data_IF_433008467474
#
_entry.id   IF_433008467474
#
_cell.length_a   1.000
_cell.length_b   1.000
_cell.length_c   1.000
_cell.angle_alpha   90.00
_cell.angle_beta   90.00
_cell.angle_gamma   90.00
#
_symmetry.space_group_name_H-M   'P 1'
#
loop_
_entity.id
_entity.type
_entity.pdbx_description
1 polymer ?
#
# COMPACT_ATOMS: atom_id res chain seq x y z
N UNK A 1 -34.16 -13.65 19.35
CA UNK A 1 -34.14 -12.38 19.66
C UNK A 1 -34.23 -11.60 18.12
N UNK A 2 -35.43 -11.05 17.78
CA UNK A 2 -36.05 -9.87 16.98
C UNK A 2 -34.77 -8.94 16.50
N UNK A 3 -34.06 -9.34 15.55
CA UNK A 3 -33.04 -8.44 15.06
C UNK A 3 -33.37 -6.99 14.11
N UNK A 4 -33.89 -6.37 15.09
CA UNK A 4 -34.72 -4.52 14.09
C UNK A 4 -33.29 -4.87 12.93
N UNK A 5 -34.02 -3.77 12.22
CA UNK A 5 -33.77 -3.55 10.73
C UNK A 5 -32.68 -2.97 11.27
N UNK A 6 -32.48 -1.60 12.19
CA UNK A 6 -31.34 -0.69 12.67
C UNK A 6 -30.56 -1.48 12.96
N UNK A 7 -30.27 -2.64 13.48
CA UNK A 7 -29.15 -3.68 14.39
C UNK A 7 -28.28 -4.61 12.50
N UNK A 8 -29.06 -4.67 11.92
CA UNK A 8 -28.57 -5.28 10.29
C UNK A 8 -28.22 -4.09 9.78
N UNK A 9 -28.56 -3.17 9.33
CA UNK A 9 -28.21 -2.01 8.65
C UNK A 9 -26.36 -1.31 9.21
N UNK A 10 -26.65 -1.12 10.40
CA UNK A 10 -25.75 -1.23 11.64
C UNK A 10 -24.30 -2.20 11.19
N UNK A 11 -24.71 -3.41 11.40
CA UNK A 11 -23.88 -4.38 11.10
C UNK A 11 -23.48 -4.54 10.14
N UNK A 12 -24.10 -4.38 8.74
CA UNK A 12 -23.51 -4.75 7.54
C UNK A 12 -22.42 -3.14 6.68
N UNK A 13 -22.76 -1.76 7.63
CA UNK A 13 -21.93 -1.12 7.19
C UNK A 13 -20.87 -0.91 8.37
N UNK A 14 -21.21 -1.64 9.48
CA UNK A 14 -19.73 -1.39 10.85
C UNK A 14 -19.05 -2.87 9.92
N UNK A 15 -19.37 -3.72 9.41
CA UNK A 15 -18.74 -4.88 8.86
C UNK A 15 -17.74 -4.66 7.29
N UNK A 16 -18.48 -3.82 6.67
CA UNK A 16 -18.09 -3.60 5.54
C UNK A 16 -16.55 -2.32 5.73
N UNK A 17 -17.42 -1.66 7.00
CA UNK A 17 -16.29 -0.51 7.22
C UNK A 17 -14.87 -1.32 8.01
N UNK A 18 -14.86 -2.29 8.62
CA UNK A 18 -13.97 -2.87 9.43
C UNK A 18 -13.27 -3.49 8.11
N UNK A 19 -13.93 -4.14 7.24
CA UNK A 19 -13.11 -5.17 6.19
C UNK A 19 -12.34 -4.07 5.59
N UNK A 20 -12.85 -2.83 5.81
CA UNK A 20 -11.88 -1.79 4.48
C UNK A 20 -10.91 -1.45 5.15
N UNK A 21 -11.14 -0.75 6.32
CA UNK A 21 -9.51 -0.84 7.71
C UNK A 21 -8.82 -1.80 7.32
N UNK A 22 -9.15 -3.12 7.52
CA UNK A 22 -7.86 -3.88 7.94
C UNK A 22 -7.09 -4.38 6.32
N UNK A 23 -8.30 -4.23 5.19
CA UNK A 23 -6.91 -4.39 4.30
C UNK A 23 -6.17 -3.22 3.73
N UNK A 24 -6.69 -1.58 4.10
CA UNK A 24 -6.23 -0.82 4.30
C UNK A 24 -4.76 -0.79 5.08
N UNK A 25 -5.28 -1.22 5.91
CA UNK A 25 -3.91 -1.73 7.18
C UNK A 25 -2.63 -2.90 6.98
N UNK A 26 -3.28 -3.60 6.22
CA UNK A 26 -2.42 -4.90 5.51
C UNK A 26 -1.72 -4.05 4.04
N UNK A 27 -2.30 -3.30 3.45
CA UNK A 27 -1.69 -2.32 2.43
C UNK A 27 -0.39 -1.88 3.44
N UNK A 28 -1.01 -0.96 4.16
CA UNK A 28 0.09 0.14 5.07
C UNK A 28 1.22 -0.54 5.35
N UNK A 29 0.85 -1.78 6.08
CA UNK A 29 2.29 -2.55 6.31
C UNK A 29 3.30 -3.19 5.45
N UNK A 30 3.21 -3.45 4.18
CA UNK A 30 3.36 -4.03 2.77
C UNK A 30 4.51 -3.07 2.18
N UNK A 31 3.74 -1.75 2.63
CA UNK A 31 4.57 -0.45 1.89
C UNK A 31 5.24 0.02 3.22
N UNK A 32 5.23 0.28 4.49
CA UNK A 32 6.29 0.28 5.07
C UNK A 32 6.84 -0.49 5.34
N UNK A 33 7.11 -2.30 5.15
CA UNK A 33 7.93 -2.89 4.66
C UNK A 33 9.11 -2.96 3.52
N UNK A 34 8.63 -2.27 2.45
CA UNK A 34 9.10 -2.16 1.37
C UNK A 34 10.13 -0.83 1.43
N UNK A 35 9.59 0.56 2.08
CA UNK A 35 10.55 1.88 2.33
C UNK A 35 11.37 1.33 3.36
N UNK A 36 11.36 0.34 4.27
CA UNK A 36 12.31 -0.25 4.74
C UNK A 36 13.63 -1.06 4.34
N UNK A 37 13.11 -1.81 3.54
CA UNK A 37 13.96 -2.47 2.30
C UNK A 37 14.61 -1.57 1.48
N UNK A 38 14.34 -0.31 0.71
CA UNK A 38 15.53 0.87 0.14
C UNK A 38 15.71 1.75 1.44
N UNK A 39 15.29 1.87 2.45
CA UNK A 39 16.17 2.29 3.67
C UNK A 39 18.08 1.61 3.29
N UNK A 40 17.42 0.40 3.94
CA UNK A 40 18.55 -0.51 4.11
C UNK A 40 19.42 -0.69 2.98
N UNK A 41 18.52 -0.61 1.57
CA UNK A 41 19.72 -0.44 0.64
C UNK A 41 20.45 0.91 0.43
N UNK A 42 20.37 1.79 0.73
CA UNK A 42 20.72 2.76 0.71
C UNK A 42 21.93 3.70 2.15
N UNK A 43 21.58 2.58 3.17
CA UNK A 43 22.69 2.68 4.36
C UNK A 43 23.31 1.74 3.89
N UNK A 44 23.00 0.73 3.73
CA UNK A 44 24.22 -0.64 3.40
C UNK A 44 24.62 -0.87 2.33
N UNK A 45 24.32 -1.45 1.01
CA UNK A 45 25.07 -1.90 -0.48
C UNK A 45 25.39 -0.41 -1.11
N UNK A 46 24.40 0.63 -1.69
CA UNK A 46 25.05 1.84 -2.11
C UNK A 46 25.75 2.74 -1.27
N UNK A 47 25.77 2.92 0.22
CA UNK A 47 26.54 3.82 0.82
C UNK A 47 27.76 2.81 0.88
N UNK A 48 28.18 1.88 0.59
CA UNK A 48 29.09 0.83 0.77
C UNK A 48 30.08 1.34 -0.84
N UNK A 49 29.11 1.22 -1.71
CA UNK A 49 29.29 1.76 -3.08
C UNK A 49 30.21 3.37 -3.57
N UNK A 50 29.30 3.59 -2.54
CA UNK A 50 29.98 5.23 -2.80
C UNK A 50 31.18 5.75 -2.19
N UNK A 51 31.60 4.58 -1.04
CA UNK A 51 32.63 5.03 -0.31
C UNK A 51 34.01 4.34 -1.05
N UNK A 52 33.73 2.99 -1.84
CA UNK A 52 34.69 2.73 -2.30
C UNK A 52 34.81 3.51 -3.34
N UNK A 53 34.33 3.82 -4.55
CA UNK A 53 34.46 4.64 -5.23
C UNK A 53 35.43 6.44 -4.67
N UNK A 54 34.87 7.04 -3.65
CA UNK A 54 35.67 7.93 -2.96
C UNK A 54 37.11 7.21 -2.90
N UNK A 55 37.41 6.26 -1.72
CA UNK A 55 38.20 5.60 -1.56
C UNK A 55 39.36 5.53 -2.83
N UNK A 56 39.20 4.85 -3.91
CA UNK A 56 39.84 4.51 -5.53
C UNK A 56 40.13 6.14 -5.67
N UNK A 57 39.19 7.26 -5.66
CA UNK A 57 39.40 8.44 -6.28
C UNK A 57 40.82 8.96 -5.53
N UNK A 58 40.85 8.81 -4.16
CA UNK A 58 41.32 9.40 -3.27
C UNK A 58 43.04 8.23 -3.34
N UNK A 59 42.55 7.31 -3.60
CA UNK A 59 44.16 6.42 -4.25
C UNK A 59 45.07 6.65 -5.70
N UNK A 60 43.34 7.10 -6.47
CA UNK A 60 44.66 7.53 -7.92
C UNK A 60 45.66 9.05 -7.74
N UNK A 61 44.70 9.58 -7.02
CA UNK A 61 44.96 11.34 -6.46
C UNK A 61 46.58 11.04 -6.15
N UNK A 62 46.56 9.95 -4.66
CA UNK A 62 47.64 9.90 -4.12
C UNK A 62 48.84 9.38 -4.67
N UNK A 63 48.67 8.03 -5.96
CA UNK A 63 49.48 8.14 -6.92
C UNK A 63 50.18 8.89 -7.79
N UNK A 64 49.20 9.69 -7.94
CA UNK A 64 49.50 10.82 -9.10
C UNK A 64 50.51 11.92 -7.99
N UNK A 65 50.37 12.03 -6.55
CA UNK A 65 51.20 12.92 -5.68
C UNK A 65 52.26 12.46 -6.10
N UNK A 66 52.55 11.12 -5.52
CA UNK A 66 53.84 10.57 -5.57
C UNK A 66 54.27 10.12 -7.13
N UNK A 67 53.86 10.51 -7.86
CA UNK A 67 54.46 11.11 -9.13
C UNK A 67 54.77 12.22 -9.61
N UNK A 68 54.02 12.87 -8.93
CA UNK A 68 54.86 14.73 -9.05
C UNK A 68 55.80 14.97 -8.27
N UNK A 69 55.95 14.34 -7.09
CA UNK A 69 56.87 14.11 -5.88
C UNK A 69 58.30 13.75 -7.35
N UNK A 70 58.27 12.41 -7.81
CA UNK A 70 59.02 12.20 -8.81
C UNK A 70 59.89 13.17 -9.56
N UNK A 71 58.62 13.70 -10.32
CA UNK A 71 58.89 14.72 -11.42
C UNK A 71 59.59 16.02 -11.19
N UNK A 72 59.10 16.08 -9.77
CA UNK A 72 58.97 17.95 -9.76
C UNK A 72 59.89 17.81 -8.54
N UNK A 73 60.14 16.59 -8.18
CA UNK A 73 60.27 16.97 -5.99
C UNK A 73 62.21 16.99 -5.68
N UNK A 74 63.17 17.94 -6.82
CA UNK A 74 64.73 17.95 -7.15
C UNK A 74 64.73 19.12 -5.79
N UNK A 75 63.87 20.59 -5.70
CA UNK A 75 63.97 21.27 -5.08
C UNK A 75 63.17 20.35 -3.27
N UNK A 76 63.93 20.61 -1.67
CA UNK A 76 63.36 20.40 -0.97
C UNK A 76 61.98 20.65 -0.71
N UNK A 77 62.04 22.03 -1.11
CA UNK A 77 60.51 22.34 -1.03
C UNK A 77 59.34 21.65 -1.94
N UNK A 78 59.71 21.60 -3.01
CA UNK A 78 58.58 20.97 -3.98
C UNK A 78 58.40 19.34 -3.48
N UNK A 79 59.18 18.69 -3.02
CA UNK A 79 59.44 17.46 -2.61
C UNK A 79 58.52 17.53 -1.05
N UNK A 80 58.83 18.38 -0.47
CA UNK A 80 57.79 18.39 1.08
C UNK A 80 56.60 18.83 0.56
N UNK A 81 56.17 19.67 -0.20
CA UNK A 81 55.22 20.02 -0.52
C UNK A 81 54.20 18.62 -0.97
N UNK A 82 54.75 18.00 -2.34
CA UNK A 82 53.98 16.97 -2.58
C UNK A 82 54.07 15.90 -2.10
N UNK A 83 55.28 15.40 -0.97
CA UNK A 83 55.10 13.80 0.03
C UNK A 83 53.84 14.50 0.64
N UNK A 84 53.78 15.36 1.34
CA UNK A 84 52.67 15.87 2.49
C UNK A 84 51.56 15.36 1.37
N UNK A 85 50.78 16.20 0.32
CA UNK A 85 49.90 15.83 -0.19
C UNK A 85 49.76 14.32 -0.62
N UNK A 86 50.96 13.61 -1.04
CA UNK A 86 50.59 12.34 -0.95
C UNK A 86 49.96 11.43 0.80
N UNK A 87 50.66 11.99 1.62
CA UNK A 87 50.32 11.75 3.00
C UNK A 87 49.10 12.22 3.10
N UNK A 88 48.73 13.08 2.85
CA UNK A 88 46.97 13.22 3.10
C UNK A 88 46.19 12.41 2.27
N UNK A 89 46.40 12.39 1.15
CA UNK A 89 45.77 11.26 0.40
C UNK A 89 45.61 9.78 1.08
N UNK A 90 47.03 9.46 1.42
CA UNK A 90 46.90 8.03 2.13
C UNK A 90 46.46 7.90 3.22
N UNK A 91 46.46 9.26 4.51
CA UNK A 91 45.36 9.14 5.37
C UNK A 91 43.44 9.15 5.01
N UNK A 92 43.53 9.57 3.60
CA UNK A 92 41.83 10.17 3.17
C UNK A 92 41.40 8.73 2.72
N UNK A 93 42.40 7.54 2.44
CA UNK A 93 42.03 6.34 2.11
C UNK A 93 41.82 5.64 3.18
N UNK A 94 42.50 5.76 3.87
CA UNK A 94 42.54 4.72 5.13
C UNK A 94 41.11 5.19 5.77
N UNK A 95 41.08 6.57 6.06
CA UNK A 95 39.78 7.19 6.90
C UNK A 95 38.18 6.27 5.96
N UNK A 96 38.25 6.18 4.72
CA UNK A 96 37.31 6.23 4.10
C UNK A 96 37.11 4.53 3.97
N UNK A 97 38.10 4.24 3.82
CA UNK A 97 37.91 2.27 4.01
C UNK A 97 37.87 2.00 5.55
N UNK A 98 38.36 3.09 6.48
CA UNK A 98 37.79 2.45 7.68
C UNK A 98 36.26 2.81 7.90
N UNK A 99 35.82 3.47 7.29
CA UNK A 99 34.15 3.84 7.52
C UNK A 99 33.24 2.80 6.50
N UNK A 100 34.45 2.31 5.57
CA UNK A 100 33.64 0.93 4.60
C UNK A 100 33.32 0.18 5.31
N UNK A 101 34.40 -0.31 6.30
CA UNK A 101 34.45 -1.65 7.06
C UNK A 101 33.06 -1.32 8.42
N UNK A 102 32.73 -0.16 8.85
CA UNK A 102 31.72 -0.04 9.62
C UNK A 102 30.10 0.31 9.25
N UNK A 103 29.82 -0.15 8.10
CA UNK A 103 28.65 0.20 7.12
C UNK A 103 28.09 -0.91 7.32
N UNK A 104 26.79 -0.78 7.85
CA UNK A 104 25.72 -1.65 8.34
C UNK A 104 25.04 -2.50 7.17
N UNK A 105 24.88 -3.85 7.34
CA UNK A 105 24.26 -4.49 6.30
C UNK A 105 25.64 -4.79 5.38
N UNK A 106 26.69 -4.29 5.20
CA UNK A 106 27.86 -4.98 4.35
C UNK A 106 28.10 -6.56 4.74
N UNK A 107 28.53 -7.15 3.59
CA UNK A 107 28.71 -8.69 3.50
C UNK A 107 29.17 -9.03 3.98
N UNK A 108 29.84 -10.06 5.01
CA UNK A 108 30.77 -10.71 5.44
C UNK A 108 32.51 -10.82 4.56
N UNK A 109 31.32 -11.51 3.27
CA UNK A 109 32.45 -11.39 1.97
C UNK A 109 32.94 -9.73 1.88
N UNK A 110 32.13 -8.80 1.88
CA UNK A 110 32.56 -7.54 1.51
C UNK A 110 34.06 -6.96 2.53
N UNK A 111 33.47 -7.35 4.22
CA UNK A 111 34.25 -6.68 4.97
C UNK A 111 35.62 -7.45 5.04
N UNK A 112 35.41 -8.73 4.82
CA UNK A 112 36.94 -9.33 4.70
C UNK A 112 37.66 -8.38 3.42
N UNK A 113 37.31 -8.47 2.51
CA UNK A 113 37.66 -7.97 0.96
C UNK A 113 38.23 -6.49 1.63
N UNK A 114 37.47 -5.18 2.44
CA UNK A 114 37.47 -4.34 3.29
C UNK A 114 39.12 -4.14 3.41
N UNK A 115 39.01 -5.07 4.96
CA UNK A 115 39.88 -5.56 5.72
C UNK A 115 41.20 -5.68 5.17
N UNK A 116 41.45 -6.83 3.90
CA UNK A 116 42.37 -7.13 3.02
C UNK A 116 43.12 -5.49 2.60
N UNK A 117 42.18 -5.03 2.10
CA UNK A 117 42.52 -3.52 1.18
C UNK A 117 43.42 -2.57 1.97
N UNK A 118 42.58 -2.40 3.21
CA UNK A 118 43.46 -1.57 4.54
C UNK A 118 44.59 -1.84 4.76
N UNK A 119 44.95 -3.30 5.01
CA UNK A 119 45.88 -3.70 5.27
C UNK A 119 46.98 -3.48 4.21
N UNK A 120 46.78 -3.95 2.88
CA UNK A 120 47.59 -3.75 1.53
C UNK A 120 48.21 -2.61 1.31
N UNK A 121 46.96 -1.50 1.55
CA UNK A 121 46.93 -0.41 1.45
C UNK A 121 48.49 0.07 2.42
N UNK A 122 48.19 0.02 3.71
CA UNK A 122 48.96 0.36 5.05
C UNK A 122 50.69 -0.33 4.50
N UNK A 123 50.47 -1.24 4.08
CA UNK A 123 52.34 -2.04 3.25
C UNK A 123 52.40 -1.24 2.01
N UNK A 124 51.27 -0.63 1.26
CA UNK A 124 52.10 0.13 0.04
C UNK A 124 52.86 1.29 0.45
N UNK A 125 51.83 2.06 1.33
CA UNK A 125 52.48 3.16 2.14
C UNK A 125 53.96 3.37 2.43
N UNK A 126 54.06 1.79 3.19
CA UNK A 126 55.56 1.84 3.67
C UNK A 126 56.50 1.78 2.38
N UNK A 127 56.33 0.96 1.51
CA UNK A 127 56.79 1.23 -0.06
C UNK A 127 57.08 2.23 -0.48
N UNK A 128 55.75 3.17 -0.78
CA UNK A 128 56.08 4.79 -1.46
C UNK A 128 57.00 5.19 0.14
N UNK A 129 57.03 5.40 0.62
CA UNK A 129 58.59 5.77 1.46
C UNK A 129 59.43 5.48 1.62
N UNK A 130 60.12 4.30 0.86
CA UNK A 130 61.26 3.80 0.50
C UNK A 130 61.40 3.99 -0.43
N UNK A 131 60.70 4.63 -1.68
CA UNK A 131 60.70 5.10 -2.56
C UNK A 131 61.50 6.61 -2.55
N UNK A 132 60.94 7.06 -1.54
CA UNK A 132 61.12 8.42 -1.36
C UNK A 132 62.87 8.53 -0.34
N UNK A 133 62.92 7.44 -0.15
CA UNK A 133 64.14 7.35 0.54
C UNK A 133 65.14 7.69 -0.35
N UNK A 134 65.19 6.77 -1.25
CA UNK A 134 65.98 6.15 -2.62
C UNK A 134 65.64 7.01 -3.72
N UNK A 135 65.20 8.22 -3.65
CA UNK A 135 64.74 9.52 -4.57
C UNK A 135 65.77 9.80 -3.87
N UNK A 136 65.72 10.26 -2.71
CA UNK A 136 66.28 11.90 -1.95
C UNK A 136 68.43 11.28 -1.86
N UNK A 137 68.53 9.77 -1.41
CA UNK A 137 69.55 9.02 -1.94
C UNK A 137 69.99 9.49 -3.16
N UNK A 138 69.56 9.62 -4.09
CA UNK A 138 70.35 9.53 -5.49
C UNK A 138 69.99 11.19 -5.96
N UNK A 139 69.61 11.64 -5.43
CA UNK A 139 70.17 13.38 -5.51
C UNK A 139 68.81 14.18 -6.09
N UNK A 140 67.74 13.14 -6.26
CA UNK A 140 66.64 13.42 -6.65
C UNK A 140 66.22 13.10 -7.92
N UNK A 141 66.90 11.86 -8.82
CA UNK A 141 66.49 11.02 -10.01
C UNK A 141 65.56 9.99 -9.62
N UNK A 142 64.55 10.44 -10.49
CA UNK A 142 63.52 9.82 -10.11
C UNK A 142 63.08 8.73 -10.52
N UNK A 143 64.07 7.98 -11.65
CA UNK A 143 64.18 6.64 -11.68
C UNK A 143 64.78 5.59 -10.97
N UNK A 144 65.33 6.21 -9.92
CA UNK A 144 66.34 5.77 -8.27
C UNK A 144 64.43 5.26 -7.97
N UNK A 145 63.91 6.20 -7.93
CA UNK A 145 62.55 6.09 -6.61
C UNK A 145 61.64 5.33 -7.58
N UNK A 146 61.12 5.68 -8.84
CA UNK A 146 60.34 4.58 -9.06
C UNK A 146 60.50 3.01 -9.54
N UNK A 147 61.80 2.76 -9.48
CA UNK A 147 62.29 1.78 -9.93
C UNK A 147 61.88 0.74 -8.05
N UNK A 148 61.95 1.94 -6.91
CA UNK A 148 62.14 1.04 -5.44
C UNK A 148 60.65 0.95 -5.42
N UNK A 149 59.28 1.47 -5.90
CA UNK A 149 57.97 0.86 -6.11
C UNK A 149 57.24 0.50 -6.82
N UNK A 150 58.05 0.11 -8.27
CA UNK A 150 57.58 -0.43 -9.38
C UNK A 150 56.24 -1.69 -9.24
N UNK A 151 55.70 -1.29 -9.49
CA UNK A 151 54.42 -2.77 -9.24
C UNK A 151 53.42 -2.51 -7.77
N UNK A 152 54.15 -2.16 -7.22
CA UNK A 152 53.61 -2.25 -5.71
C UNK A 152 52.35 -2.03 -5.55
N UNK A 153 51.77 -0.90 -6.20
CA UNK A 153 50.51 -0.25 -6.19
C UNK A 153 49.54 -1.08 -7.21
N UNK A 154 49.85 -2.02 -8.45
CA UNK A 154 49.05 -2.72 -9.17
C UNK A 154 47.93 -3.65 -8.47
N UNK A 155 48.57 -4.67 -7.40
CA UNK A 155 47.74 -5.27 -6.93
C UNK A 155 46.61 -4.83 -6.05
N UNK A 156 46.86 -3.72 -5.31
CA UNK A 156 46.03 -2.81 -4.52
C UNK A 156 44.92 -2.09 -5.74
N UNK A 157 45.40 -1.29 -6.34
CA UNK A 157 44.53 -0.91 -7.52
C UNK A 157 43.82 -1.86 -7.91
N UNK A 158 44.17 -3.03 -8.50
CA UNK A 158 43.34 -4.11 -9.41
C UNK A 158 41.92 -4.38 -7.77
N UNK A 159 42.75 -4.58 -6.77
CA UNK A 159 41.27 -4.99 -5.93
C UNK A 159 40.55 -4.04 -5.23
N UNK A 160 41.24 -2.68 -5.31
CA UNK A 160 40.15 -1.29 -5.47
C UNK A 160 39.00 -1.23 -6.82
N UNK A 161 39.74 -1.71 -7.78
CA UNK A 161 38.68 -1.93 -9.46
C UNK A 161 37.59 -3.41 -8.81
N UNK A 162 38.31 -4.41 -8.46
CA UNK A 162 37.50 -5.46 -8.32
C UNK A 162 36.24 -5.00 -7.55
N UNK A 163 36.75 -4.24 -5.99
CA UNK A 163 35.55 -4.06 -5.26
C UNK A 163 34.82 -3.07 -5.45
N UNK A 164 35.05 -1.99 -6.43
CA UNK A 164 34.29 -1.32 -7.11
C UNK A 164 33.20 -1.87 -7.71
N UNK A 165 33.46 -2.92 -8.55
CA UNK A 165 32.84 -3.04 -9.67
C UNK A 165 31.89 -3.88 -8.91
N UNK A 166 32.26 -4.97 -7.67
CA UNK A 166 31.53 -6.37 -7.01
C UNK A 166 30.66 -5.28 -6.39
N UNK A 167 30.30 -4.12 -5.84
CA UNK A 167 29.72 -3.48 -4.89
C UNK A 167 28.55 -2.74 -5.94
N UNK A 168 29.10 -1.88 -6.98
CA UNK A 168 28.46 -1.34 -7.83
C UNK A 168 26.99 -2.56 -8.34
N UNK A 169 27.35 -3.32 -8.61
CA UNK A 169 26.50 -4.32 -9.59
C UNK A 169 25.81 -5.41 -8.58
N UNK A 170 26.36 -5.28 -7.23
CA UNK A 170 25.45 -5.78 -5.68
C UNK A 170 24.40 -4.58 -5.85
N UNK A 171 25.08 -3.35 -5.40
CA UNK A 171 23.85 -2.35 -5.26
C UNK A 171 22.84 -2.66 -6.31
N UNK A 172 23.40 -2.66 -8.13
CA UNK A 172 21.82 -2.67 -8.86
C UNK A 172 21.07 -3.62 -9.15
N UNK A 173 21.83 -4.67 -8.54
CA UNK A 173 21.30 -6.19 -8.37
C UNK A 173 19.66 -6.06 -7.45
N UNK A 174 20.22 -5.42 -6.29
CA UNK A 174 19.35 -5.19 -4.86
C UNK A 174 18.33 -4.10 -5.10
N UNK A 175 19.16 -3.18 -6.12
CA UNK A 175 17.90 -1.94 -6.61
C UNK A 175 16.39 -2.70 -7.57
N UNK A 176 17.20 -2.87 -8.14
CA UNK A 176 16.21 -3.91 -9.23
C UNK A 176 14.97 -4.86 -8.44
N UNK A 177 15.64 -5.62 -7.47
CA UNK A 177 14.64 -6.31 -6.89
C UNK A 177 13.97 -5.59 -6.03
N UNK A 178 14.11 -5.09 -5.18
CA UNK A 178 13.40 -4.17 -4.19
C UNK A 178 12.41 -3.13 -4.97
N UNK A 179 13.15 -2.50 -6.19
CA UNK A 179 12.04 -1.94 -7.19
C UNK A 179 10.74 -2.85 -8.01
N UNK A 180 10.81 -3.93 -8.21
CA UNK A 180 10.31 -4.94 -8.91
C UNK A 180 9.60 -5.41 -7.77
N UNK A 181 9.60 -5.69 -6.68
CA UNK A 181 9.22 -6.28 -5.51
C UNK A 181 7.90 -5.09 -4.99
N UNK A 182 8.42 -3.45 -5.17
CA UNK A 182 7.77 -2.49 -4.93
C UNK A 182 6.50 -2.70 -5.82
N UNK A 183 6.99 -2.47 -6.76
CA UNK A 183 5.66 -2.39 -7.92
C UNK A 183 4.68 -3.68 -8.02
N UNK A 184 5.14 -5.22 -7.84
CA UNK A 184 4.30 -5.95 -7.48
C UNK A 184 3.40 -5.51 -6.18
N UNK A 185 4.01 -5.36 -4.82
CA UNK A 185 3.49 -4.98 -3.86
C UNK A 185 2.32 -4.13 -4.52
N UNK A 186 2.52 -3.02 -4.97
CA UNK A 186 1.57 -1.70 -5.40
C UNK A 186 0.05 -2.17 -6.45
N UNK A 187 0.61 -3.16 -7.06
CA UNK A 187 0.12 -3.46 -8.26
C UNK A 187 -1.16 -4.46 -7.73
N UNK A 188 -0.74 -5.57 -6.73
CA UNK A 188 -1.50 -6.48 -6.25
C UNK A 188 -2.00 -5.60 -4.99
N UNK A 189 -1.68 -4.96 -4.60
CA UNK A 189 -2.45 -4.45 -3.02
C UNK A 189 -3.67 -3.61 -4.02
N UNK A 190 -3.48 -2.78 -4.99
CA UNK A 190 -4.50 -1.93 -5.85
C UNK A 190 -5.87 -2.73 -6.57
N UNK A 191 -5.25 -3.91 -6.95
CA UNK A 191 -6.04 -4.84 -7.28
C UNK A 191 -7.13 -5.52 -6.62
N UNK A 192 -6.61 -6.09 -4.80
CA UNK A 192 -7.17 -6.17 -3.92
C UNK A 192 -7.82 -5.48 -3.38
N UNK A 193 -7.77 -4.47 -2.98
CA UNK A 193 -8.45 -3.30 -2.65
C UNK A 193 -9.77 -2.93 -3.72
N UNK A 194 -8.89 -2.76 -5.33
CA UNK A 194 -10.49 -2.55 -5.98
C UNK A 194 -11.81 -3.97 -6.12
N UNK A 195 -10.83 -5.05 -6.23
CA UNK A 195 -11.96 -6.83 -5.91
C UNK A 195 -12.88 -6.48 -4.19
N UNK A 196 -11.94 -5.81 -3.48
CA UNK A 196 -12.62 -6.11 -2.31
C UNK A 196 -14.13 -4.88 -2.25
N UNK A 197 -13.61 -3.67 -2.58
CA UNK A 197 -14.95 -3.03 -3.07
C UNK A 197 -15.65 -3.14 -4.09
N UNK A 198 -15.36 -3.66 -4.45
CA UNK A 198 -16.96 -4.04 -5.48
C UNK A 198 -17.19 -5.31 -4.90
N UNK A 199 -16.70 -6.30 -4.42
CA UNK A 199 -17.45 -7.55 -3.42
C UNK A 199 -17.92 -7.00 -2.64
N UNK A 200 -17.98 -5.59 -1.86
CA UNK A 200 -18.45 -5.37 0.01
C UNK A 200 -19.68 -4.42 -1.23
N UNK A 201 -19.64 -3.66 -2.15
CA UNK A 201 -20.83 -3.40 -3.23
C UNK A 201 -21.76 -4.13 -3.40
N UNK A 202 -21.29 -5.18 -4.09
CA UNK A 202 -22.43 -6.41 -4.34
C UNK A 202 -22.83 -7.22 -3.35
N UNK A 203 -22.12 -7.12 -2.19
CA UNK A 203 -22.68 -7.99 -1.03
C UNK A 203 -23.93 -6.92 -0.09
N UNK A 204 -23.29 -5.81 -0.03
CA UNK A 204 -24.28 -4.74 0.40
C UNK A 204 -25.51 -4.30 -0.68
N UNK A 205 -25.66 -4.59 -1.95
CA UNK A 205 -26.60 -4.34 -2.64
C UNK A 205 -27.54 -5.98 -2.67
N UNK A 206 -27.22 -6.52 -2.44
CA UNK A 206 -27.91 -8.27 -2.84
C UNK A 206 -28.58 -8.23 -1.09
N UNK A 207 -28.19 -7.98 0.20
CA UNK A 207 -28.39 -7.67 1.06
C UNK A 207 -29.78 -6.39 1.75
N UNK A 208 -29.17 -5.33 0.89
CA UNK A 208 -30.38 -4.39 0.74
C UNK A 208 -31.68 -4.59 -0.26
N UNK A 209 -31.25 -5.05 -1.22
CA UNK A 209 -32.62 -5.53 -2.40
C UNK A 209 -32.85 -6.27 -0.98
N UNK A 210 -32.77 -7.76 -0.73
CA UNK A 210 -33.24 -8.40 -0.49
C UNK A 210 -34.16 -8.37 1.09
N UNK A 211 -33.04 -8.00 1.83
CA UNK A 211 -34.01 -7.48 3.41
C UNK A 211 -34.74 -6.32 3.37
N UNK A 212 -34.56 -5.13 2.32
CA UNK A 212 -35.39 -3.96 2.84
C UNK A 212 -36.21 -3.78 1.33
N UNK A 213 -35.64 -3.67 -0.03
CA UNK A 213 -36.51 -3.55 -1.07
C UNK A 213 -37.42 -4.19 -1.31
N UNK A 214 -37.19 -5.78 -1.52
CA UNK A 214 -38.04 -6.60 -1.79
C UNK A 214 -39.68 -6.50 -0.69
N UNK A 215 -39.36 -6.86 0.12
CA UNK A 215 -40.48 -6.50 1.24
C UNK A 215 -41.37 -5.55 1.36
N UNK A 216 -40.47 -4.18 1.24
CA UNK A 216 -40.99 -2.97 1.29
C UNK A 216 -41.74 -2.43 -0.29
N UNK A 217 -41.27 -2.60 -1.23
CA UNK A 217 -42.47 -3.32 -2.14
C UNK A 217 -43.58 -4.30 -2.14
N UNK A 218 -43.24 -4.84 -1.49
CA UNK A 218 -44.45 -6.24 -1.83
C UNK A 218 -45.77 -5.53 -0.38
N UNK A 219 -45.01 -4.67 0.61
CA UNK A 219 -46.23 -3.80 1.16
C UNK A 219 -46.72 -2.84 0.16
N UNK A 220 -45.99 -1.81 -0.19
CA UNK A 220 -46.53 -0.47 -0.78
C UNK A 220 -47.74 -1.64 -1.90
N UNK A 221 -47.60 -2.54 -2.85
CA UNK A 221 -48.41 -3.03 -3.73
C UNK A 221 -49.46 -3.96 -2.88
N UNK A 222 -49.28 -3.85 -1.66
CA UNK A 222 -50.66 -4.61 -0.90
C UNK A 222 -51.21 -3.06 -0.54
N UNK A 223 -50.85 -2.44 -0.05
CA UNK A 223 -51.15 -1.06 0.44
C UNK A 223 -52.47 -0.48 -0.92
N UNK A 224 -51.56 -0.58 -2.12
CA UNK A 224 -52.00 -0.28 -3.21
C UNK A 224 -53.22 -0.92 -3.66
N UNK A 225 -52.90 -2.48 -3.40
CA UNK A 225 -54.49 -2.95 -3.45
C UNK A 225 -55.57 -2.65 -3.13
N UNK A 226 -55.20 -2.67 -1.67
CA UNK A 226 -56.52 -2.17 -0.63
C UNK A 226 -56.81 -1.27 -0.95
N UNK A 227 -56.29 -0.23 -1.42
CA UNK A 227 -56.57 1.29 -1.96
C UNK A 227 -57.60 1.37 -2.63
N UNK A 228 -57.49 0.32 -3.73
CA UNK A 228 -58.38 -0.07 -4.97
C UNK A 228 -59.82 -0.61 -4.68
N UNK A 229 -60.05 -1.12 -2.98
CA UNK A 229 -61.03 -2.20 -2.78
C UNK A 229 -60.66 -3.62 -3.09
N UNK A 230 -59.46 -3.78 -3.17
CA UNK A 230 -58.75 -5.23 -3.48
C UNK A 230 -58.70 -6.09 -1.94
N UNK A 231 -59.43 -6.69 -1.22
CA UNK A 231 -59.67 -7.48 -0.35
C UNK A 231 -59.48 -8.58 -0.15
N UNK A 232 -58.36 -8.84 -1.28
CA UNK A 232 -57.62 -10.39 -1.25
C UNK A 232 -56.77 -10.81 0.06
N UNK A 233 -56.22 -12.08 -0.60
CA UNK A 233 -55.11 -12.59 0.87
C UNK A 233 -54.54 -11.56 1.72
N UNK A 234 -54.38 -11.90 3.08
CA UNK A 234 -52.98 -11.34 3.84
C UNK A 234 -51.42 -11.09 3.55
N UNK A 235 -51.13 -10.08 3.36
CA UNK A 235 -49.95 -10.19 3.38
C UNK A 235 -48.83 -10.95 4.44
N UNK A 236 -48.15 -12.26 3.78
CA UNK A 236 -47.44 -13.02 4.71
C UNK A 236 -46.28 -12.70 4.85
N UNK A 237 -45.30 -12.09 5.51
CA UNK A 237 -44.11 -11.66 5.73
C UNK A 237 -44.14 -11.84 7.50
N UNK A 238 -43.43 -12.96 7.47
CA UNK A 238 -42.64 -13.71 8.73
C UNK A 238 -41.54 -13.15 9.38
N UNK A 239 -41.65 -11.65 9.50
CA UNK A 239 -40.49 -11.15 10.25
C UNK A 239 -40.94 -10.73 11.32
N UNK A 240 -39.93 -10.61 12.49
CA UNK A 240 -40.30 -9.86 14.13
C UNK A 240 -39.47 -8.38 13.54
N UNK A 241 -39.38 -7.78 13.13
CA UNK A 241 -38.91 -6.16 13.17
C UNK A 241 -39.69 -5.69 12.62
N UNK A 242 -39.45 -3.85 11.89
CA UNK A 242 -40.22 -3.26 12.45
C UNK A 242 -40.95 -3.60 10.67
N UNK A 243 -40.61 -3.61 9.85
CA UNK A 243 -41.25 -4.45 8.19
C UNK A 243 -42.18 -5.19 8.64
N UNK A 244 -42.12 -6.39 9.43
CA UNK A 244 -43.04 -7.32 10.40
C UNK A 244 -44.10 -6.73 10.91
N UNK A 245 -44.00 -5.71 11.96
CA UNK A 245 -44.65 -5.09 12.61
C UNK A 245 -45.82 -3.98 11.56
N UNK A 246 -45.01 -3.40 10.39
CA UNK A 246 -45.76 -2.91 9.78
C UNK A 246 -46.53 -3.59 8.34
N UNK A 247 -46.47 -5.08 8.37
CA UNK A 247 -47.00 -6.09 7.55
C UNK A 247 -48.18 -5.88 8.85
N UNK A 248 -48.12 -6.80 9.76
CA UNK A 248 -49.06 -6.77 11.16
C UNK A 248 -50.65 -5.60 10.92
N UNK A 249 -49.49 -4.59 10.93
CA UNK A 249 -50.92 -3.17 11.06
C UNK A 249 -51.37 -3.16 9.57
N UNK A 250 -50.84 -3.12 8.59
CA UNK A 250 -51.31 -3.60 7.08
C UNK A 250 -52.66 -4.36 7.21
N UNK A 251 -52.43 -5.63 7.75
CA UNK A 251 -53.41 -6.58 7.71
C UNK A 251 -54.44 -6.36 8.45
N UNK A 252 -54.42 -5.64 9.54
CA UNK A 252 -55.09 -5.46 10.58
C UNK A 252 -56.35 -3.77 10.06
N UNK A 253 -55.66 -3.66 9.14
CA UNK A 253 -56.19 -2.16 8.36
C UNK A 253 -57.07 -2.82 6.87
N UNK A 254 -56.76 -3.93 6.21
CA UNK A 254 -57.37 -4.78 5.28
C UNK A 254 -58.58 -5.26 5.89
N UNK A 255 -58.68 -5.88 7.08
CA UNK A 255 -59.74 -6.74 7.87
C UNK A 255 -60.31 -5.77 7.87
N UNK A 256 -60.53 -4.77 8.62
CA UNK A 256 -61.08 -3.55 9.42
C UNK A 256 -61.51 -2.65 7.95
N UNK A 257 -61.23 -2.78 6.91
CA UNK A 257 -62.13 -2.39 5.68
C UNK A 257 -62.67 -2.98 5.15
N UNK A 258 -62.18 -4.35 5.21
CA UNK A 258 -62.90 -5.57 4.17
C UNK A 258 -64.63 -5.54 5.00
N UNK A 259 -64.49 -5.58 6.49
CA UNK A 259 -65.60 -5.61 7.22
C UNK A 259 -66.50 -4.71 6.90
N UNK A 260 -65.66 -3.17 7.26
CA UNK A 260 -66.58 -2.38 6.75
C UNK A 260 -67.54 -1.87 5.42
N UNK A 261 -66.43 -2.21 4.54
CA UNK A 261 -67.46 -2.50 2.89
C UNK A 261 -68.27 -3.81 2.75
N UNK A 262 -68.20 -4.48 3.60
CA UNK A 262 -69.34 -5.57 3.51
C UNK A 262 -70.47 -5.08 4.31
N UNK A 263 -70.26 -4.59 5.20
CA UNK A 263 -71.93 -3.64 6.20
C UNK A 263 -71.86 -2.67 5.51
N UNK A 264 -71.69 -2.16 4.52
CA UNK A 264 -72.11 -1.21 3.45
C UNK A 264 -72.90 -1.60 2.55
N UNK A 265 -72.24 -2.57 2.06
CA UNK A 265 -72.58 -3.20 1.20
C UNK A 265 -74.22 -3.94 1.50
N UNK A 266 -73.91 -4.23 2.69
CA UNK A 266 -75.17 -5.00 2.92
C UNK A 266 -76.79 -4.38 3.38
N UNK A 267 -76.02 -2.71 3.67
CA UNK A 267 -77.06 -1.86 4.17
C UNK A 267 -77.58 -1.08 3.06
N UNK A 268 -77.15 -1.14 1.65
CA UNK A 268 -77.11 -0.53 0.44
C UNK A 268 -78.21 -1.86 -0.01
N UNK A 269 -78.04 -3.06 0.00
CA UNK A 269 -79.27 -3.95 -0.02
C UNK A 269 -80.08 -3.73 0.50
N UNK A 270 -80.32 -3.66 1.96
CA UNK A 270 -81.09 -3.39 2.43
C UNK A 270 -82.14 -2.34 2.38
N UNK A 271 -81.24 -1.53 1.87
CA UNK A 271 -82.03 0.24 1.39
C UNK A 271 -82.69 0.11 -0.31
N UNK A 272 -82.14 -0.65 -0.92
CA UNK A 272 -83.14 -1.06 -2.25
C UNK A 272 -84.13 -1.78 -1.98
N UNK A 273 -83.78 -2.85 -1.30
CA UNK A 273 -85.67 -3.30 -0.79
C UNK A 273 -86.39 -2.86 -0.54
N UNK A 274 -86.01 -1.89 0.61
CA UNK A 274 -86.91 -1.13 1.15
C UNK A 274 -87.58 -0.06 0.23
N UNK A 275 -86.53 0.49 -0.43
CA UNK A 275 -87.31 0.84 -1.87
C UNK A 275 -87.90 0.78 -2.89
N UNK A 276 -87.69 -0.46 -2.81
CA UNK A 276 -88.86 -1.62 -3.86
C UNK A 276 -90.03 -1.57 -3.10
N UNK A 277 -90.38 -2.04 -1.98
CA UNK A 277 -91.18 -2.20 -1.37
C UNK A 277 -92.29 -1.03 -1.07
N UNK A 278 -91.49 0.28 -0.74
CA UNK A 278 -91.78 1.82 -0.69
C UNK A 278 -92.75 1.64 -2.19
N UNK A 279 -92.00 1.31 -3.31
CA UNK A 279 -93.01 1.75 -4.51
C UNK A 279 -93.54 0.81 -5.25
N UNK A 280 -93.73 -0.49 -4.36
CA UNK A 280 -94.74 -1.38 -4.47
C UNK A 280 -95.78 -0.54 -3.83
N UNK A 281 -95.82 -0.13 -2.54
CA UNK A 281 -97.13 0.43 -1.57
C UNK A 281 -97.55 1.30 -2.46
N UNK A 282 -96.88 2.15 -2.63
CA UNK A 282 -96.96 3.64 -3.78
C UNK A 282 -97.79 3.42 -4.84
N UNK A 283 -97.16 2.29 -5.70
CA UNK A 283 -98.21 1.55 -6.62
C UNK A 283 -99.87 1.25 -6.05
N UNK A 284 -99.93 0.60 -5.33
CA UNK A 284 -100.93 -0.04 -5.02
C UNK A 284 -101.96 1.05 -4.47
N UNK A 285 -101.18 2.06 -3.52
CA UNK A 285 -102.37 3.09 -3.43
C UNK A 285 -102.68 3.63 -4.31
N UNK A 286 -101.87 4.41 -5.62
CA UNK A 286 -102.08 5.14 -6.55
C UNK A 286 -102.97 4.32 -7.29
N UNK A 287 -103.18 2.85 -7.22
CA UNK A 287 -104.51 1.73 -8.14
C UNK A 287 -105.53 2.22 -7.44
N UNK A 288 -105.60 1.98 -5.68
CA UNK A 288 -106.96 2.17 -4.78
C UNK A 288 -107.67 3.83 -4.89
N UNK A 289 -106.64 4.40 -5.49
CA UNK A 289 -107.41 5.98 -5.31
C UNK A 289 -108.12 6.38 -6.86
N UNK A 290 -107.92 5.41 -7.94
CA UNK A 290 -108.46 5.16 -8.82
C UNK A 290 -109.86 4.53 -8.89
N UNK A 291 -110.12 3.39 -7.78
CA UNK A 291 -111.40 3.11 -7.93
C UNK A 291 -112.17 3.45 -7.25
N UNK A 292 -112.49 4.53 -6.66
CA UNK A 292 -113.40 5.48 -5.74
C UNK A 292 -113.77 7.22 -6.55
#
# INVERSE_FOLDING_TARGET
>A
MAKSLRLQILGLLSGSLVLVLLIALACFHFLSNNVQSYRGLLEGPLRSSQLVDEANLQFKIQVQEWKNMLIRGKSAADRDKYWAQFEEQERLVQDVLSQLSQVKGASPSTLSQVQKLIDEHKALGVSYRKGRDAFIAAGGDAVAGDVAVKGVDRAASEQMSQLVESLRKNSGEQSLMISSAADRTILFGALIMLASAILVGLVTLWVVNRNLITPIRALIDYVSRLSRGQFGERVNITRQDELGHLAVAANILRDFLADTFSRLKSSTSELDVASHELKSIATLMAQGTHEQ
#
